data_IF_144041100839
#
_entry.id   IF_144041100839
#
_cell.length_a   1.000
_cell.length_b   1.000
_cell.length_c   1.000
_cell.angle_alpha   90.00
_cell.angle_beta   90.00
_cell.angle_gamma   90.00
#
_symmetry.space_group_name_H-M   'P 1'
#
loop_
_entity.id
_entity.type
_entity.pdbx_description
1 polymer ?
#
# COMPACT_ATOMS: atom_id res chain seq x y z
N UNK A 1 -21.65 -21.08 15.51
CA UNK A 1 -22.86 -20.53 15.92
C UNK A 1 -22.56 -19.07 16.24
N UNK A 2 -23.03 -18.60 14.76
CA UNK A 2 -23.35 -16.64 15.18
C UNK A 2 -24.41 -16.28 16.28
N UNK A 3 -24.08 -15.73 17.04
CA UNK A 3 -25.03 -14.75 17.78
C UNK A 3 -25.13 -13.53 17.25
N UNK A 4 -26.51 -13.29 16.28
CA UNK A 4 -26.65 -11.81 15.87
C UNK A 4 -27.12 -11.27 17.24
N UNK A 5 -26.47 -10.07 17.42
CA UNK A 5 -27.26 -8.88 18.17
C UNK A 5 -27.73 -7.38 17.56
N UNK A 6 -28.85 -7.43 18.03
CA UNK A 6 -29.61 -5.95 17.10
C UNK A 6 -29.37 -4.77 18.36
N UNK A 7 -28.83 -3.83 18.11
CA UNK A 7 -28.85 -2.46 18.56
C UNK A 7 -29.79 -1.44 18.13
N UNK A 8 -30.69 -1.20 19.54
CA UNK A 8 -31.72 -0.28 19.00
C UNK A 8 -30.88 0.93 19.69
N UNK A 9 -31.28 2.10 18.99
CA UNK A 9 -30.36 3.71 19.03
C UNK A 9 -31.55 4.45 19.48
N UNK A 10 -31.66 5.22 20.96
CA UNK A 10 -32.39 5.95 21.40
C UNK A 10 -31.60 7.30 20.39
N UNK A 11 -32.64 8.10 19.90
CA UNK A 11 -32.57 9.53 19.55
C UNK A 11 -32.17 10.83 20.28
N UNK A 12 -33.24 10.58 20.85
CA UNK A 12 -33.48 10.91 22.36
C UNK A 12 -32.43 11.32 23.47
N UNK A 13 -31.68 10.06 23.77
CA UNK A 13 -30.44 10.14 25.04
C UNK A 13 -29.05 10.02 24.25
N UNK A 14 -28.67 9.68 23.14
CA UNK A 14 -27.64 9.52 22.62
C UNK A 14 -26.67 8.46 23.32
N UNK A 15 -27.82 7.57 23.92
CA UNK A 15 -26.91 6.23 24.32
C UNK A 15 -27.73 5.22 24.16
N UNK A 16 -27.04 4.47 23.62
CA UNK A 16 -26.92 2.58 23.68
C UNK A 16 -26.77 1.66 24.35
N UNK A 17 -28.19 0.81 24.85
CA UNK A 17 -28.11 -0.43 25.59
C UNK A 17 -28.15 -1.63 24.92
N UNK A 18 -27.09 -1.95 25.76
CA UNK A 18 -27.27 -3.63 25.37
C UNK A 18 -27.96 -4.80 26.50
N UNK A 19 -28.68 -5.75 26.15
CA UNK A 19 -29.13 -6.66 27.10
C UNK A 19 -29.23 -7.82 26.73
N UNK A 20 -28.65 -8.76 27.07
CA UNK A 20 -28.38 -10.55 26.78
C UNK A 20 -29.82 -11.13 26.47
N UNK A 21 -30.63 -11.39 25.99
CA UNK A 21 -31.30 -12.48 25.73
C UNK A 21 -31.66 -13.30 26.24
N UNK A 22 -32.50 -13.81 27.30
CA UNK A 22 -32.71 -15.26 27.92
C UNK A 22 -34.52 -15.48 27.58
N UNK A 23 -34.50 -16.46 26.28
CA UNK A 23 -35.84 -16.84 26.14
C UNK A 23 -35.51 -18.43 26.45
N UNK A 24 -36.23 -18.97 27.55
CA UNK A 24 -36.86 -20.53 27.50
C UNK A 24 -38.55 -20.26 27.61
N UNK A 25 -38.98 -21.00 26.21
CA UNK A 25 -40.48 -21.37 26.08
C UNK A 25 -41.43 -21.21 27.43
N UNK A 26 -42.64 -20.77 26.14
CA UNK A 26 -43.84 -20.41 26.49
C UNK A 26 -44.83 -22.45 27.04
N UNK A 27 -45.68 -22.12 27.86
CA UNK A 27 -46.95 -23.53 27.24
C UNK A 27 -47.06 -23.87 28.45
N UNK A 28 -48.06 -24.60 29.31
CA UNK A 28 -49.59 -23.99 28.97
C UNK A 28 -50.74 -24.60 29.66
N UNK A 29 -51.69 -23.50 29.65
CA UNK A 29 -52.97 -24.13 30.14
C UNK A 29 -53.54 -23.98 31.77
N UNK A 30 -54.63 -22.98 31.65
CA UNK A 30 -56.01 -22.59 32.40
C UNK A 30 -56.09 -24.34 33.41
N UNK A 31 -56.46 -23.70 34.84
CA UNK A 31 -57.72 -23.11 35.03
C UNK A 31 -58.06 -23.02 36.64
N UNK A 32 -58.66 -22.32 37.68
CA UNK A 32 -58.73 -22.42 38.28
C UNK A 32 -59.97 -24.15 39.20
N UNK A 33 -59.80 -24.06 40.40
CA UNK A 33 -60.95 -24.24 41.48
C UNK A 33 -60.41 -24.29 43.12
N UNK A 34 -61.30 -24.07 43.89
CA UNK A 34 -61.18 -24.00 45.05
C UNK A 34 -61.19 -25.50 45.75
N UNK A 35 -60.65 -25.87 46.73
CA UNK A 35 -61.17 -26.30 48.05
C UNK A 35 -60.29 -27.16 48.57
N UNK A 36 -60.85 -26.94 50.06
CA UNK A 36 -60.69 -28.31 51.36
C UNK A 36 -59.28 -28.62 52.01
N UNK A 37 -58.73 -28.34 53.04
CA UNK A 37 -58.28 -29.09 54.31
C UNK A 37 -58.90 -30.51 54.51
N UNK A 38 -58.10 -31.38 54.75
CA UNK A 38 -58.08 -31.51 56.60
C UNK A 38 -56.40 -32.25 56.86
N UNK A 39 -56.41 -32.70 58.06
CA UNK A 39 -56.78 -32.48 59.15
C UNK A 39 -55.52 -32.80 60.43
N UNK A 40 -55.79 -31.96 61.66
CA UNK A 40 -56.27 -32.33 62.43
C UNK A 40 -55.16 -32.98 63.85
N UNK A 41 -54.81 -32.57 64.64
CA UNK A 41 -53.76 -33.56 65.67
C UNK A 41 -53.91 -32.32 67.19
N UNK A 42 -55.23 -32.53 67.84
CA UNK A 42 -55.40 -31.97 68.71
C UNK A 42 -55.02 -32.94 70.35
N UNK A 43 -54.55 -32.05 71.36
CA UNK A 43 -54.72 -33.00 72.78
C UNK A 43 -54.29 -31.73 73.63
N UNK A 44 -55.46 -31.43 74.48
CA UNK A 44 -56.54 -31.37 75.26
C UNK A 44 -56.10 -32.21 76.24
N UNK A 45 -56.55 -30.98 77.78
CA UNK A 45 -56.45 -32.12 78.66
C UNK A 45 -56.43 -31.48 80.11
N UNK A 46 -57.73 -30.87 80.36
CA UNK A 46 -57.82 -29.57 81.74
C UNK A 46 -57.63 -30.70 82.97
N UNK A 47 -57.42 -30.12 84.18
CA UNK A 47 -57.31 -30.53 85.44
C UNK A 47 -57.10 -29.54 86.48
N UNK A 48 -58.38 -28.60 86.93
CA UNK A 48 -58.28 -27.86 88.42
C UNK A 48 -57.34 -28.61 89.62
N UNK A 49 -57.44 -28.13 90.16
CA UNK A 49 -56.86 -28.09 91.66
C UNK A 49 -55.59 -28.23 91.93
N UNK A 50 -55.53 -27.75 93.44
CA UNK A 50 -54.81 -28.11 94.84
C UNK A 50 -53.62 -26.98 94.44
N UNK A 51 -53.79 -25.91 95.29
CA UNK A 51 -52.77 -25.14 96.38
C UNK A 51 -52.13 -26.40 97.44
N UNK A 52 -51.05 -26.69 97.20
CA UNK A 52 -50.19 -27.57 98.30
C UNK A 52 -48.99 -26.39 98.36
N UNK A 53 -48.73 -25.67 99.05
CA UNK A 53 -47.84 -25.24 99.89
C UNK A 53 -46.52 -26.59 100.07
N UNK A 54 -45.60 -25.78 99.23
CA UNK A 54 -43.98 -26.58 99.45
C UNK A 54 -43.31 -25.30 99.70
N UNK A 55 -42.88 -24.62 100.73
CA UNK A 55 -41.98 -23.60 101.03
C UNK A 55 -40.62 -23.92 100.93
N UNK A 56 -40.23 -22.99 100.14
CA UNK A 56 -38.51 -22.84 100.09
C UNK A 56 -39.06 -21.17 99.83
N UNK A 57 -38.06 -20.72 100.33
CA UNK A 57 -37.97 -19.21 100.92
C UNK A 57 -38.35 -18.46 99.63
N UNK A 58 -39.49 -17.03 99.57
CA UNK A 58 -39.83 -15.75 99.09
C UNK A 58 -38.20 -15.25 99.99
N UNK A 59 -37.07 -15.22 98.59
CA UNK A 59 -36.00 -14.16 98.82
C UNK A 59 -36.97 -13.25 98.59
N UNK A 60 -37.58 -12.52 99.39
CA UNK A 60 -37.98 -11.45 99.55
C UNK A 60 -37.01 -10.24 99.07
N UNK A 61 -36.77 -9.73 98.07
CA UNK A 61 -35.65 -8.72 97.45
C UNK A 61 -36.14 -7.67 98.43
N UNK A 62 -35.29 -7.81 99.76
CA UNK A 62 -35.37 -6.53 100.44
C UNK A 62 -34.71 -5.29 99.86
N UNK A 63 -35.50 -4.59 99.60
CA UNK A 63 -34.53 -2.98 99.30
C UNK A 63 -34.50 -2.26 100.72
N UNK A 64 -33.40 -2.14 101.09
CA UNK A 64 -32.39 -1.60 101.48
C UNK A 64 -31.98 -0.24 101.07
N UNK A 65 -33.08 1.19 101.44
CA UNK A 65 -32.56 2.49 101.13
C UNK A 65 -32.03 3.02 102.21
N UNK A 66 -31.35 3.54 101.86
CA UNK A 66 -29.94 4.50 103.01
C UNK A 66 -30.07 5.87 102.22
N UNK A 67 -30.73 5.98 103.07
CA UNK A 67 -30.65 8.18 103.20
C UNK A 67 -29.68 8.81 104.17
N UNK A 68 -30.11 9.99 104.53
CA UNK A 68 -29.12 10.32 105.50
C UNK A 68 -29.78 10.21 106.89
N UNK A 69 -31.06 9.38 107.14
CA UNK A 69 -31.57 9.26 108.24
C UNK A 69 -31.18 7.87 108.41
N UNK A 70 -30.48 7.47 107.73
CA UNK A 70 -30.55 6.07 107.75
C UNK A 70 -30.71 4.89 107.20
N UNK A 71 -30.49 3.47 107.53
CA UNK A 71 -30.51 2.35 106.67
C UNK A 71 -32.61 1.79 106.55
N UNK A 72 -33.15 1.70 105.56
CA UNK A 72 -34.35 1.62 106.09
C UNK A 72 -34.45 0.13 104.81
N UNK A 73 -35.74 -0.93 105.08
CA UNK A 73 -36.26 -1.75 104.76
C UNK A 73 -37.84 -1.49 104.38
N UNK A 74 -37.83 -1.51 102.90
CA UNK A 74 -39.62 -2.05 102.43
C UNK A 74 -39.90 -2.84 102.27
N UNK A 75 -40.55 -3.48 103.32
CA UNK A 75 -40.64 -5.26 103.41
C UNK A 75 -42.14 -4.80 102.47
N UNK A 76 -42.95 -5.92 101.92
CA UNK A 76 -44.18 -5.76 101.23
C UNK A 76 -45.33 -5.85 101.51
N UNK A 77 -45.10 -5.19 102.94
CA UNK A 77 -46.46 -4.65 103.87
C UNK A 77 -46.74 -3.18 103.63
N UNK A 78 -45.92 -2.40 103.40
CA UNK A 78 -46.03 -0.79 103.19
C UNK A 78 -45.46 -0.17 104.59
N UNK A 79 -44.91 -0.75 105.43
CA UNK A 79 -44.10 -0.43 106.82
C UNK A 79 -43.05 -0.36 107.16
N UNK A 80 -42.47 0.98 107.18
CA UNK A 80 -41.02 1.29 107.82
C UNK A 80 -40.67 0.43 108.96
N UNK A 81 -39.76 -0.87 108.99
CA UNK A 81 -39.60 -1.54 110.13
C UNK A 81 -37.93 -1.26 110.40
N UNK A 82 -37.22 -0.69 111.75
CA UNK A 82 -35.83 0.19 111.52
C UNK A 82 -35.32 -1.85 112.40
N UNK A 83 -34.02 -1.77 111.28
CA UNK A 83 -34.09 -3.35 111.44
C UNK A 83 -33.00 -3.67 110.47
N UNK A 84 -32.00 -2.90 109.76
CA UNK A 84 -30.91 -3.17 109.02
C UNK A 84 -29.58 -2.95 109.69
N UNK A 85 -29.34 -3.62 110.53
CA UNK A 85 -27.92 -3.87 110.96
C UNK A 85 -26.60 -3.66 110.01
N UNK A 86 -25.82 -2.89 110.48
CA UNK A 86 -25.03 -2.32 109.57
C UNK A 86 -24.20 -4.04 108.79
N UNK A 87 -23.44 -3.81 107.94
CA UNK A 87 -22.84 -4.75 107.04
C UNK A 87 -23.66 -6.26 106.56
N UNK A 88 -24.48 -6.47 105.90
CA UNK A 88 -25.24 -7.57 105.61
C UNK A 88 -23.88 -8.12 104.56
N UNK A 89 -23.09 -8.77 105.56
CA UNK A 89 -22.10 -9.76 105.09
C UNK A 89 -22.58 -11.65 104.92
N UNK A 90 -23.52 -12.15 103.95
CA UNK A 90 -23.90 -12.93 104.35
C UNK A 90 -25.12 -13.53 103.65
N UNK A 91 -25.69 -12.79 102.84
CA UNK A 91 -26.99 -12.91 102.09
C UNK A 91 -26.58 -14.13 100.60
N UNK A 92 -26.79 -15.27 100.52
CA UNK A 92 -26.70 -16.04 99.12
C UNK A 92 -27.96 -16.16 98.74
N UNK A 93 -28.15 -14.74 97.87
CA UNK A 93 -29.47 -14.35 96.97
C UNK A 93 -29.08 -13.17 96.16
N UNK A 94 -29.69 -12.62 95.38
CA UNK A 94 -29.74 -11.83 94.52
C UNK A 94 -30.42 -10.65 95.58
N UNK A 95 -29.32 -9.83 96.08
CA UNK A 95 -29.81 -8.50 96.74
C UNK A 95 -29.88 -7.14 95.74
N UNK A 96 -31.05 -6.10 95.93
CA UNK A 96 -30.48 -4.78 94.73
C UNK A 96 -30.26 -3.59 95.99
N UNK A 97 -28.74 -3.02 95.80
CA UNK A 97 -28.70 -2.00 97.30
C UNK A 97 -28.95 -0.61 96.89
N UNK A 98 -30.00 0.07 97.28
CA UNK A 98 -29.92 1.74 96.40
C UNK A 98 -29.52 2.00 97.67
N UNK A 99 -28.01 2.59 97.11
CA UNK A 99 -27.39 3.10 98.23
C UNK A 99 -27.19 4.35 97.96
N UNK A 100 -27.92 5.62 98.49
CA UNK A 100 -27.81 7.21 98.18
C UNK A 100 -26.99 7.60 99.29
N UNK A 101 -25.79 7.32 99.66
CA UNK A 101 -25.10 7.41 101.25
C UNK A 101 -23.60 6.85 101.13
N UNK A 102 -23.25 7.04 100.14
CA UNK A 102 -21.72 6.95 99.71
C UNK A 102 -21.21 8.33 100.12
N UNK A 103 -20.24 8.53 100.91
CA UNK A 103 -19.92 10.17 101.51
C UNK A 103 -18.78 11.05 99.93
N UNK A 104 -19.26 10.71 98.87
CA UNK A 104 -18.78 11.13 97.97
C UNK A 104 -20.02 11.56 96.92
N UNK A 105 -20.95 11.31 97.31
CA UNK A 105 -22.60 11.91 96.70
C UNK A 105 -22.88 11.00 95.09
N UNK A 106 -23.18 9.83 95.49
CA UNK A 106 -23.46 9.31 94.14
C UNK A 106 -24.62 8.34 94.55
N UNK A 107 -25.32 8.19 93.99
CA UNK A 107 -26.50 7.39 94.13
C UNK A 107 -26.63 6.24 92.90
N UNK A 108 -26.48 4.78 93.74
CA UNK A 108 -26.22 3.80 92.66
C UNK A 108 -27.30 2.41 93.46
N UNK A 109 -27.70 2.16 92.07
CA UNK A 109 -28.12 0.71 92.12
C UNK A 109 -26.89 -0.28 91.94
N UNK A 110 -26.98 -1.33 93.25
CA UNK A 110 -25.51 -2.24 92.80
C UNK A 110 -26.56 -3.54 92.62
N UNK A 111 -26.29 -4.55 91.95
CA UNK A 111 -26.92 -5.65 92.00
C UNK A 111 -26.12 -6.63 92.07
N UNK A 112 -25.98 -7.79 93.01
CA UNK A 112 -24.93 -9.13 92.31
C UNK A 112 -25.75 -10.55 92.09
N UNK A 113 -24.94 -11.46 92.14
CA UNK A 113 -23.65 -11.66 91.03
C UNK A 113 -23.71 -11.02 89.59
N UNK A 114 -22.77 -10.97 88.80
CA UNK A 114 -22.42 -10.67 87.41
C UNK A 114 -22.58 -9.29 86.85
N UNK A 115 -22.09 -7.99 87.79
CA UNK A 115 -22.82 -7.13 88.22
C UNK A 115 -23.05 -5.63 87.01
N UNK A 116 -23.84 -5.36 86.98
CA UNK A 116 -23.96 -3.86 86.20
C UNK A 116 -24.35 -3.19 87.23
N UNK A 117 -23.66 -2.16 87.57
CA UNK A 117 -23.76 -0.58 87.93
C UNK A 117 -24.76 0.20 87.36
N UNK A 118 -25.73 0.87 88.19
CA UNK A 118 -26.07 2.33 87.27
C UNK A 118 -26.06 3.47 87.93
N UNK A 119 -25.33 4.42 87.91
CA UNK A 119 -24.99 5.50 88.37
C UNK A 119 -26.20 6.57 87.89
N UNK A 120 -26.82 6.92 88.44
CA UNK A 120 -27.98 8.23 88.35
C UNK A 120 -26.80 9.59 88.80
N UNK A 121 -26.99 10.18 88.07
CA UNK A 121 -26.62 11.61 88.39
C UNK A 121 -27.89 12.09 89.41
N UNK A 122 -27.53 12.97 90.59
CA UNK A 122 -27.84 13.62 91.55
C UNK A 122 -27.33 15.10 91.85
N UNK A 123 -27.84 15.94 90.74
CA UNK A 123 -27.51 17.20 91.21
C UNK A 123 -26.46 17.70 89.94
N UNK A 124 -26.27 17.25 88.63
CA UNK A 124 -25.06 18.01 87.77
C UNK A 124 -23.96 17.72 87.80
N UNK A 125 -23.04 16.92 88.65
CA UNK A 125 -21.70 16.62 88.87
C UNK A 125 -21.33 15.96 87.91
N UNK A 126 -21.93 14.93 87.74
CA UNK A 126 -21.14 13.93 86.54
C UNK A 126 -21.56 14.25 84.92
N UNK A 127 -20.79 14.52 83.95
CA UNK A 127 -20.72 14.93 82.76
C UNK A 127 -21.17 14.14 82.14
N UNK A 128 -21.44 12.78 82.54
CA UNK A 128 -21.57 11.74 81.69
C UNK A 128 -22.34 10.82 82.36
N UNK A 129 -23.63 10.17 82.28
CA UNK A 129 -23.95 8.96 82.87
C UNK A 129 -23.73 7.65 82.56
N UNK A 130 -22.90 6.54 83.81
CA UNK A 130 -21.81 5.62 83.20
C UNK A 130 -22.39 4.29 83.89
N UNK A 131 -23.00 3.70 82.92
CA UNK A 131 -23.01 2.03 83.23
C UNK A 131 -22.11 1.64 83.34
N UNK A 132 -21.65 0.45 84.30
CA UNK A 132 -20.20 0.00 84.42
C UNK A 132 -20.85 -1.55 84.73
N UNK A 133 -20.27 -1.99 84.05
CA UNK A 133 -20.91 -3.68 83.71
C UNK A 133 -19.43 -4.30 83.78
N UNK A 134 -19.12 -5.18 85.54
CA UNK A 134 -17.61 -5.64 85.90
C UNK A 134 -18.18 -6.67 86.21
N UNK A 135 -17.34 -7.73 85.13
CA UNK A 135 -17.11 -9.36 85.70
C UNK A 135 -16.16 -10.08 86.20
N UNK A 136 -16.60 -10.78 86.79
CA UNK A 136 -15.85 -12.04 87.91
C UNK A 136 -15.67 -12.75 87.00
N UNK A 137 -14.37 -12.86 85.77
CA UNK A 137 -13.87 -13.54 85.24
C UNK A 137 -14.15 -14.15 83.28
N UNK A 138 -15.57 -13.15 83.39
CA UNK A 138 -16.31 -13.26 81.95
C UNK A 138 -16.97 -12.00 81.57
N UNK A 139 -17.64 -11.90 80.23
CA UNK A 139 -17.91 -10.68 79.93
C UNK A 139 -18.79 -10.65 79.91
N UNK A 140 -19.94 -9.32 80.50
CA UNK A 140 -21.07 -9.47 80.67
C UNK A 140 -22.15 -9.38 79.30
N UNK A 141 -22.67 -9.95 78.82
CA UNK A 141 -23.89 -10.04 78.07
C UNK A 141 -25.24 -8.81 77.87
N UNK A 142 -25.07 -8.10 77.17
CA UNK A 142 -26.64 -7.18 76.88
C UNK A 142 -27.56 -7.86 75.94
N UNK A 143 -28.39 -8.34 76.75
CA UNK A 143 -29.55 -8.94 75.60
C UNK A 143 -30.39 -7.69 75.64
N UNK A 144 -31.44 -8.53 74.15
CA UNK A 144 -32.87 -7.75 74.11
C UNK A 144 -32.50 -5.78 73.65
N UNK A 145 -31.32 -5.49 73.48
CA UNK A 145 -31.54 -4.27 73.17
C UNK A 145 -32.26 -4.14 71.55
N UNK A 146 -32.82 -3.28 71.27
CA UNK A 146 -33.24 -2.16 69.70
C UNK A 146 -32.39 -1.82 68.86
N UNK A 147 -32.54 -1.80 67.93
CA UNK A 147 -31.46 -1.38 66.78
C UNK A 147 -31.70 0.23 67.16
N UNK A 148 -30.17 0.85 67.60
CA UNK A 148 -30.28 2.22 67.73
C UNK A 148 -29.69 2.56 66.61
N UNK A 149 -30.33 3.99 66.62
CA UNK A 149 -30.17 4.88 65.81
C UNK A 149 -28.84 5.13 64.96
N UNK A 150 -28.40 4.91 63.58
CA UNK A 150 -27.36 5.49 62.67
C UNK A 150 -27.26 6.39 62.06
N UNK A 151 -26.60 7.73 63.19
CA UNK A 151 -26.32 8.80 62.83
C UNK A 151 -24.95 9.47 63.35
N UNK A 152 -24.60 10.51 62.51
CA UNK A 152 -23.06 11.35 63.23
C UNK A 152 -23.38 11.51 64.34
N UNK A 153 -24.28 11.98 65.12
CA UNK A 153 -24.68 12.43 66.44
C UNK A 153 -25.19 11.59 67.63
N UNK A 154 -25.35 10.36 67.23
CA UNK A 154 -26.30 9.35 67.84
C UNK A 154 -25.01 8.64 68.84
N UNK A 155 -25.82 8.41 70.31
CA UNK A 155 -24.94 7.92 71.46
C UNK A 155 -26.32 6.48 71.60
N UNK A 156 -26.82 6.05 70.72
CA UNK A 156 -27.84 5.08 71.00
C UNK A 156 -26.56 3.84 71.12
N UNK A 157 -26.78 2.54 71.95
CA UNK A 157 -26.33 1.47 71.85
C UNK A 157 -26.35 0.58 70.34
N UNK A 158 -25.34 0.31 69.41
CA UNK A 158 -25.81 -0.35 68.74
C UNK A 158 -26.31 -1.73 68.82
N UNK A 159 -26.50 -2.93 68.41
CA UNK A 159 -26.68 -4.28 68.45
C UNK A 159 -26.42 -5.35 67.17
N UNK A 160 -26.14 -6.29 67.59
CA UNK A 160 -25.79 -7.59 66.28
C UNK A 160 -26.49 -7.35 65.22
N UNK A 161 -27.35 -7.00 65.09
CA UNK A 161 -28.27 -7.30 63.86
C UNK A 161 -27.86 -6.06 62.74
N UNK A 162 -27.98 -4.60 63.72
CA UNK A 162 -26.68 -3.49 62.96
C UNK A 162 -25.60 -3.74 62.08
N UNK A 163 -24.85 -4.38 63.23
CA UNK A 163 -23.19 -4.74 62.84
C UNK A 163 -23.41 -5.74 61.57
N UNK A 164 -24.31 -6.73 61.26
CA UNK A 164 -24.72 -7.81 60.78
C UNK A 164 -24.69 -6.56 59.54
N UNK A 165 -25.35 -6.24 59.54
CA UNK A 165 -26.21 -5.49 58.36
C UNK A 165 -25.14 -4.69 57.63
N UNK A 166 -24.06 -4.08 58.46
CA UNK A 166 -22.73 -3.31 58.42
C UNK A 166 -22.45 -4.12 57.27
N UNK A 167 -21.92 -5.03 57.79
CA UNK A 167 -20.96 -5.94 57.77
C UNK A 167 -21.31 -6.96 56.01
N UNK A 168 -22.65 -7.09 56.06
CA UNK A 168 -23.02 -7.66 54.55
C UNK A 168 -23.32 -7.22 53.75
N UNK A 169 -23.23 -5.92 54.06
CA UNK A 169 -23.34 -4.56 52.81
C UNK A 169 -22.16 -4.63 52.58
N UNK A 170 -21.15 -4.28 53.24
CA UNK A 170 -19.45 -3.94 52.96
C UNK A 170 -18.98 -5.37 52.40
N UNK A 171 -19.17 -6.77 52.66
CA UNK A 171 -19.06 -7.73 51.96
C UNK A 171 -19.19 -7.88 50.45
N UNK A 172 -20.43 -7.33 50.18
CA UNK A 172 -21.42 -7.34 48.78
C UNK A 172 -20.43 -6.50 48.22
N UNK A 173 -20.39 -4.88 48.92
CA UNK A 173 -19.51 -4.19 48.26
C UNK A 173 -18.15 -4.63 47.34
N UNK A 174 -17.72 -5.39 48.43
CA UNK A 174 -16.31 -6.17 47.79
C UNK A 174 -16.06 -7.18 47.08
N UNK A 175 -17.22 -7.96 46.78
CA UNK A 175 -17.35 -8.91 46.04
C UNK A 175 -17.35 -10.23 46.75
N UNK A 176 -17.26 -9.85 48.19
CA UNK A 176 -17.16 -11.22 49.13
C UNK A 176 -17.82 -11.63 50.01
N UNK A 177 -17.64 -12.39 51.18
CA UNK A 177 -18.55 -12.95 52.20
C UNK A 177 -18.43 -12.42 53.50
N UNK A 178 -19.29 -12.21 54.26
CA UNK A 178 -19.55 -12.04 55.42
C UNK A 178 -19.98 -13.55 56.59
N UNK A 179 -18.91 -13.31 57.48
CA UNK A 179 -19.07 -14.71 58.51
C UNK A 179 -19.79 -14.17 59.72
N UNK A 180 -21.01 -14.51 59.86
CA UNK A 180 -21.69 -13.92 60.30
C UNK A 180 -21.69 -14.87 62.56
N UNK A 181 -20.98 -15.73 62.43
CA UNK A 181 -20.54 -16.49 63.32
C UNK A 181 -19.20 -15.83 63.94
N UNK A 182 -18.19 -15.22 63.29
CA UNK A 182 -17.45 -13.99 63.32
C UNK A 182 -16.83 -12.84 63.38
N UNK A 183 -18.02 -12.17 62.82
CA UNK A 183 -18.29 -10.59 62.55
C UNK A 183 -17.27 -10.50 61.64
N UNK A 184 -16.47 -11.28 60.69
CA UNK A 184 -15.58 -11.04 59.73
C UNK A 184 -15.61 -10.58 58.50
N UNK A 185 -15.48 -9.77 57.29
CA UNK A 185 -15.64 -10.15 56.14
C UNK A 185 -14.26 -10.79 55.46
N UNK A 186 -14.87 -11.79 55.11
CA UNK A 186 -13.96 -12.52 54.19
C UNK A 186 -12.90 -11.69 52.98
N UNK A 187 -11.24 -12.16 52.64
CA UNK A 187 -11.05 -10.99 52.19
C UNK A 187 -11.31 -11.31 50.13
N UNK A 188 -11.93 -10.62 49.36
CA UNK A 188 -12.19 -10.74 48.08
C UNK A 188 -11.18 -11.54 47.39
N UNK A 189 -11.98 -12.05 46.10
CA UNK A 189 -11.08 -12.90 45.48
C UNK A 189 -11.34 -12.59 43.53
N UNK A 190 -10.53 -11.50 43.12
CA UNK A 190 -11.13 -10.79 41.12
C UNK A 190 -10.10 -12.01 40.61
N UNK A 191 -11.03 -12.81 40.00
CA UNK A 191 -10.58 -13.95 38.63
C UNK A 191 -10.12 -12.69 37.72
N UNK A 192 -8.65 -12.05 37.54
CA UNK A 192 -8.30 -11.26 36.54
C UNK A 192 -7.94 -11.61 34.87
N UNK A 193 -8.15 -13.09 34.38
CA UNK A 193 -7.74 -13.78 33.53
C UNK A 193 -6.97 -13.28 32.37
N UNK A 194 -7.73 -12.21 31.94
CA UNK A 194 -7.22 -11.07 30.79
C UNK A 194 -6.34 -10.64 31.15
N UNK A 195 -6.24 -9.54 32.59
CA UNK A 195 -5.24 -8.64 32.90
C UNK A 195 -3.89 -9.92 33.08
N UNK A 196 -3.86 -10.51 33.77
CA UNK A 196 -3.27 -12.01 33.40
C UNK A 196 -2.77 -12.27 32.21
N UNK A 197 -3.26 -12.61 30.91
CA UNK A 197 -2.55 -13.00 30.09
C UNK A 197 -1.55 -12.22 29.30
N UNK A 198 -2.14 -10.65 29.81
CA UNK A 198 -1.76 -9.19 29.39
C UNK A 198 -0.34 -8.91 29.66
N UNK A 199 -0.26 -8.83 31.61
CA UNK A 199 1.12 -8.93 32.15
C UNK A 199 1.72 -9.69 32.20
N UNK A 200 1.41 -11.16 32.23
CA UNK A 200 1.70 -12.09 31.96
C UNK A 200 2.27 -12.57 34.05
N UNK A 201 0.85 -12.28 34.82
CA UNK A 201 0.86 -12.66 36.00
C UNK A 201 -0.25 -13.56 35.79
N UNK A 202 -0.53 -14.26 37.22
CA UNK A 202 -1.32 -15.80 37.70
C UNK A 202 -2.03 -15.45 39.03
N UNK A 203 -3.06 -16.35 38.95
CA UNK A 203 -4.15 -16.42 40.23
C UNK A 203 -5.08 -15.06 40.40
N UNK A 204 -6.00 -15.45 41.21
CA UNK A 204 -6.82 -14.42 41.38
C UNK A 204 -6.23 -13.07 41.99
N UNK A 205 -6.31 -11.92 42.28
CA UNK A 205 -6.24 -11.40 43.50
C UNK A 205 -6.82 -11.35 44.60
N UNK A 206 -6.58 -11.09 45.65
CA UNK A 206 -7.03 -11.71 47.11
C UNK A 206 -7.41 -10.14 47.83
N UNK A 207 -7.24 -9.26 46.90
CA UNK A 207 -7.60 -7.80 48.01
C UNK A 207 -7.70 -6.62 46.72
N UNK A 208 -8.42 -5.75 47.05
CA UNK A 208 -8.50 -4.63 46.20
C UNK A 208 -7.22 -3.89 45.35
N UNK A 209 -6.29 -3.82 46.79
CA UNK A 209 -5.09 -3.40 45.96
C UNK A 209 -4.32 -4.49 44.82
N UNK A 210 -4.04 -5.66 45.04
CA UNK A 210 -3.72 -6.42 44.10
C UNK A 210 -4.44 -6.83 43.04
N UNK A 211 -5.77 -6.29 42.72
CA UNK A 211 -6.91 -6.19 42.18
C UNK A 211 -6.14 -5.31 41.22
N UNK A 212 -5.87 -3.97 41.62
CA UNK A 212 -5.83 -2.85 41.37
C UNK A 212 -4.12 -3.10 39.98
N UNK A 213 -3.63 -3.50 41.15
CA UNK A 213 -2.03 -3.65 40.91
C UNK A 213 -2.27 -4.49 39.50
N UNK A 214 -2.53 -5.70 39.39
CA UNK A 214 -2.93 -6.79 38.22
C UNK A 214 -3.65 -6.00 37.05
N UNK A 215 -4.36 -4.92 37.21
CA UNK A 215 -4.99 -4.36 35.96
C UNK A 215 -4.29 -3.11 35.56
N UNK A 216 -3.73 -2.29 36.61
CA UNK A 216 -2.32 -1.35 36.30
C UNK A 216 -0.95 -2.28 35.52
N UNK A 217 -0.73 -3.06 36.18
CA UNK A 217 0.45 -3.82 34.87
C UNK A 217 -0.25 -4.09 33.65
N UNK A 218 -1.29 -4.47 33.42
CA UNK A 218 -2.26 -5.34 32.09
C UNK A 218 -1.86 -3.89 31.30
N UNK A 219 -2.68 -2.90 32.10
CA UNK A 219 -2.75 -1.96 30.83
C UNK A 219 -1.40 -0.66 30.66
N UNK A 220 -0.06 -0.45 31.69
CA UNK A 220 1.18 -0.42 30.98
C UNK A 220 1.60 -1.66 30.04
N UNK A 221 1.53 -2.87 30.52
CA UNK A 221 2.23 -3.45 29.07
C UNK A 221 1.03 -3.64 28.50
N UNK A 222 -0.18 -3.38 27.83
CA UNK A 222 -0.91 -2.79 26.54
C UNK A 222 -0.74 -1.82 26.20
N UNK A 223 0.03 -0.19 26.92
CA UNK A 223 0.70 0.76 26.62
C UNK A 223 1.73 0.49 25.76
N UNK A 224 2.64 0.01 26.71
CA UNK A 224 4.23 -0.69 25.61
C UNK A 224 4.02 -1.24 24.75
N UNK A 225 3.22 -1.94 24.31
CA UNK A 225 3.02 -2.65 23.29
C UNK A 225 2.21 -1.91 22.47
N UNK A 226 1.36 -1.02 21.99
CA UNK A 226 0.54 -0.05 21.47
C UNK A 226 1.92 1.25 20.79
N UNK A 227 2.43 1.52 22.23
CA UNK A 227 3.66 2.58 21.79
C UNK A 227 4.86 1.65 20.86
N UNK A 228 5.16 0.43 20.90
CA UNK A 228 6.31 -0.04 20.04
C UNK A 228 5.68 -0.59 19.09
N UNK A 229 4.24 -0.97 18.49
CA UNK A 229 3.11 -0.79 17.27
C UNK A 229 2.92 0.67 16.62
N UNK A 230 3.36 1.76 17.24
CA UNK A 230 3.22 3.15 16.91
C UNK A 230 4.91 3.37 16.32
N UNK A 231 5.65 3.37 17.10
CA UNK A 231 7.38 3.10 16.23
C UNK A 231 7.38 2.50 15.50
N UNK A 232 7.20 1.31 15.17
CA UNK A 232 7.44 0.31 14.35
C UNK A 232 6.62 1.01 12.66
N UNK A 233 5.29 1.48 12.73
CA UNK A 233 4.44 1.84 11.80
C UNK A 233 5.35 3.55 11.12
N UNK A 234 5.50 4.20 12.19
CA UNK A 234 6.18 5.84 11.88
C UNK A 234 7.77 4.75 11.23
N UNK A 235 8.44 3.88 11.52
CA UNK A 235 9.29 3.60 10.43
C UNK A 235 9.10 3.20 9.50
N UNK A 236 8.52 1.84 9.04
CA UNK A 236 7.87 1.38 7.81
C UNK A 236 6.98 2.78 7.11
N UNK A 237 6.38 3.60 7.78
CA UNK A 237 6.22 4.94 6.80
C UNK A 237 7.42 5.60 6.38
N UNK A 238 8.24 6.28 7.54
CA UNK A 238 9.38 6.51 7.21
C UNK A 238 10.47 5.97 6.02
N UNK A 239 10.05 4.30 6.14
CA UNK A 239 11.38 3.77 5.10
C UNK A 239 10.32 3.59 3.83
N UNK A 240 9.04 3.99 3.72
CA UNK A 240 8.22 3.89 1.88
C UNK A 240 8.54 5.56 1.65
N UNK A 241 8.41 6.36 2.95
CA UNK A 241 8.73 7.79 1.92
C UNK A 241 10.02 8.06 1.80
N UNK A 242 11.01 7.45 2.22
CA UNK A 242 12.61 7.78 2.15
C UNK A 242 12.92 6.44 1.11
N UNK A 243 11.95 5.50 0.45
CA UNK A 243 12.23 4.41 -0.46
C UNK A 243 13.01 3.66 -0.23
N UNK A 244 13.14 3.52 1.05
CA UNK A 244 14.20 1.92 1.79
C UNK A 244 13.77 1.22 1.62
N UNK A 245 12.54 0.54 1.80
CA UNK A 245 12.19 -0.52 1.97
C UNK A 245 10.96 -0.80 -0.05
N UNK A 246 10.74 -2.46 0.01
CA UNK A 246 9.86 -2.54 -1.07
C UNK A 246 10.41 -2.89 -2.39
N UNK A 247 9.50 -2.95 -3.39
CA UNK A 247 10.42 -3.61 -4.39
C UNK A 247 10.95 -2.13 -5.66
N UNK A 248 10.51 -1.34 -5.16
CA UNK A 248 11.06 0.23 -5.91
C UNK A 248 11.71 0.79 -4.78
N UNK A 249 13.47 0.80 -4.37
CA UNK A 249 14.29 1.19 -3.71
C UNK A 249 15.17 2.31 -4.38
N UNK A 250 15.42 3.23 -3.47
CA UNK A 250 16.15 4.39 -3.83
C UNK A 250 17.62 3.92 -3.03
N UNK A 251 18.60 3.83 -3.58
CA UNK A 251 19.89 3.68 -2.79
C UNK A 251 20.27 5.37 -2.32
N UNK A 252 20.80 4.92 -0.93
CA UNK A 252 20.75 6.20 -0.17
C UNK A 252 22.09 6.90 -0.36
N UNK A 253 23.43 6.68 -0.87
CA UNK A 253 24.27 7.02 -1.72
C UNK A 253 24.49 7.25 -2.82
N UNK A 254 24.19 6.80 -3.96
CA UNK A 254 24.06 6.82 -5.18
C UNK A 254 22.77 7.63 -5.67
N UNK A 255 22.17 7.66 -5.00
CA UNK A 255 20.60 8.06 -5.58
C UNK A 255 19.71 7.01 -6.63
N UNK A 256 20.32 5.94 -7.03
CA UNK A 256 19.65 5.55 -7.96
C UNK A 256 18.53 4.74 -7.58
N UNK A 257 17.58 4.80 -8.60
CA UNK A 257 16.18 3.82 -8.00
C UNK A 257 16.61 2.78 -8.80
N UNK A 258 16.10 1.41 -7.82
CA UNK A 258 16.10 0.15 -9.21
C UNK A 258 14.78 -0.26 -8.29
N UNK A 259 14.62 -1.48 -9.53
CA UNK A 259 13.51 -1.96 -8.93
C UNK A 259 13.77 -3.37 -9.09
N UNK A 260 12.90 -3.86 -7.67
CA UNK A 260 13.20 -5.19 -7.31
C UNK A 260 14.74 -6.16 -7.63
N UNK A 261 16.05 -5.08 -7.41
CA UNK A 261 16.91 -5.37 -7.53
C UNK A 261 17.66 -7.00 -6.39
N UNK A 262 16.77 -7.33 -5.14
CA UNK A 262 17.41 -8.24 -4.38
C UNK A 262 16.73 -9.06 -4.70
N UNK A 263 15.71 -9.51 -5.82
CA UNK A 263 14.87 -10.61 -6.27
C UNK A 263 14.90 -10.74 -7.21
N UNK A 264 14.87 -12.28 -7.50
CA UNK A 264 14.60 -12.43 -9.05
C UNK A 264 13.71 -12.37 -9.84
N UNK A 265 13.94 -12.12 -11.45
CA UNK A 265 13.14 -11.65 -12.35
C UNK A 265 13.42 -10.97 -13.27
N UNK A 266 13.64 -11.37 -15.14
CA UNK A 266 14.09 -10.83 -16.09
C UNK A 266 13.24 -9.55 -16.71
N UNK A 267 11.90 -9.53 -16.31
CA UNK A 267 11.03 -9.20 -16.72
C UNK A 267 10.11 -8.00 -16.14
N UNK A 268 10.48 -6.18 -16.09
CA UNK A 268 9.52 -5.54 -16.03
C UNK A 268 8.46 -5.29 -16.45
N UNK A 269 7.00 -5.58 -15.79
CA UNK A 269 5.78 -5.32 -16.83
C UNK A 269 5.71 -3.90 -16.38
N UNK A 270 5.27 -3.04 -16.99
CA UNK A 270 4.55 -1.84 -17.16
C UNK A 270 3.10 -1.65 -17.84
N UNK A 271 2.71 -2.78 -18.09
CA UNK A 271 1.30 -2.67 -18.16
C UNK A 271 0.06 -2.20 -17.24
N UNK A 272 -1.06 -1.96 -17.46
CA UNK A 272 -2.11 -1.58 -17.17
C UNK A 272 -3.38 -2.21 -17.50
N UNK A 273 -3.99 -2.07 -16.87
CA UNK A 273 -5.71 -2.51 -17.13
C UNK A 273 -5.62 -1.94 -18.74
N UNK A 274 -5.49 -0.76 -19.11
CA UNK A 274 -5.82 -0.37 -20.54
C UNK A 274 -4.70 -0.77 -21.52
N UNK A 275 -3.80 -1.52 -21.30
CA UNK A 275 -2.42 -1.73 -21.71
C UNK A 275 -1.40 -1.35 -21.74
N UNK A 276 -0.47 -1.34 -22.68
CA UNK A 276 0.62 -0.82 -22.51
C UNK A 276 1.24 1.04 -22.29
N UNK A 277 1.66 1.26 -21.35
CA UNK A 277 2.12 2.65 -20.80
C UNK A 277 3.00 3.22 -22.08
N UNK A 278 3.11 4.72 -21.67
CA UNK A 278 4.47 5.32 -22.52
C UNK A 278 5.16 5.79 -21.23
N UNK A 279 6.12 5.46 -21.25
CA UNK A 279 7.28 5.88 -20.50
C UNK A 279 8.16 7.06 -20.40
N UNK A 280 7.92 8.12 -20.00
CA UNK A 280 8.29 9.18 -19.99
C UNK A 280 9.22 9.75 -18.99
N UNK A 281 9.82 11.15 -19.19
CA UNK A 281 11.37 11.38 -18.51
C UNK A 281 12.69 10.17 -18.47
N UNK A 282 12.47 9.43 -19.80
CA UNK A 282 13.88 8.97 -19.90
C UNK A 282 14.69 10.09 -20.49
N UNK A 283 15.63 10.30 -19.97
CA UNK A 283 16.69 10.62 -20.38
C UNK A 283 17.28 9.98 -21.65
N UNK A 284 18.60 10.96 -22.20
CA UNK A 284 19.25 10.12 -23.73
C UNK A 284 20.15 9.22 -23.28
N UNK A 285 19.78 7.82 -23.17
CA UNK A 285 20.55 6.37 -23.00
C UNK A 285 22.23 6.52 -24.10
N UNK A 286 23.27 5.92 -23.10
CA UNK A 286 24.68 5.94 -24.38
C UNK A 286 24.31 5.13 -25.28
N UNK A 287 24.70 5.56 -26.51
CA UNK A 287 24.03 4.43 -28.04
C UNK A 287 25.62 3.45 -27.48
N UNK A 288 26.02 2.72 -27.72
CA UNK A 288 26.97 1.81 -27.79
C UNK A 288 26.95 0.26 -27.63
N UNK A 289 27.73 -0.47 -28.04
CA UNK A 289 27.61 -1.97 -28.20
C UNK A 289 27.58 -2.59 -27.21
N UNK A 290 27.59 -2.19 -26.21
CA UNK A 290 27.78 -3.06 -24.56
C UNK A 290 26.87 -1.88 -23.78
N UNK A 291 25.93 -1.28 -24.00
CA UNK A 291 24.49 -0.11 -23.52
C UNK A 291 23.50 -1.48 -22.92
N UNK A 292 23.03 -0.94 -21.98
CA UNK A 292 21.85 -1.52 -21.43
C UNK A 292 20.87 -0.54 -20.78
N UNK A 293 21.10 0.72 -21.67
CA UNK A 293 20.32 2.14 -21.10
C UNK A 293 19.02 1.86 -22.38
N UNK A 294 18.06 2.51 -22.13
CA UNK A 294 16.52 2.53 -22.44
C UNK A 294 17.25 4.03 -24.01
N UNK A 295 17.05 3.85 -24.87
CA UNK A 295 16.85 5.22 -25.72
C UNK A 295 15.41 5.91 -25.49
N UNK A 296 15.27 6.83 -25.53
CA UNK A 296 14.23 8.25 -25.76
C UNK A 296 13.80 8.73 -27.00
N UNK A 297 12.33 8.91 -27.46
CA UNK A 297 12.27 9.27 -28.63
C UNK A 297 13.16 10.33 -29.57
N UNK A 298 13.74 11.46 -28.91
CA UNK A 298 14.56 12.04 -29.80
C UNK A 298 15.90 11.81 -30.42
N UNK A 299 16.57 10.68 -29.64
CA UNK A 299 17.85 9.58 -30.20
C UNK A 299 17.04 9.05 -31.67
N UNK A 300 15.94 8.28 -31.36
CA UNK A 300 15.41 7.40 -32.61
C UNK A 300 15.15 8.69 -33.66
N UNK A 301 14.45 9.95 -33.40
CA UNK A 301 14.36 10.93 -34.45
C UNK A 301 15.43 11.31 -34.87
N UNK A 302 16.27 11.37 -34.37
CA UNK A 302 17.79 12.17 -34.82
C UNK A 302 18.41 10.97 -35.62
N UNK A 303 18.48 10.11 -35.09
CA UNK A 303 18.78 8.31 -36.57
C UNK A 303 18.00 9.30 -37.42
N UNK A 304 16.69 8.83 -37.37
CA UNK A 304 15.69 9.06 -38.29
C UNK A 304 15.60 10.23 -39.40
N UNK A 305 16.26 11.45 -38.80
CA UNK A 305 16.98 12.56 -39.72
C UNK A 305 18.25 12.76 -40.36
N UNK A 306 19.01 12.08 -39.86
CA UNK A 306 20.54 11.67 -40.14
C UNK A 306 19.87 10.91 -41.64
N UNK A 307 19.10 9.98 -40.92
CA UNK A 307 19.10 8.33 -42.45
C UNK A 307 18.02 9.41 -43.23
N UNK A 308 17.35 10.32 -43.48
CA UNK A 308 16.53 11.05 -44.14
C UNK A 308 17.62 12.17 -45.16
N UNK A 309 18.24 12.56 -44.21
CA UNK A 309 18.97 13.87 -45.18
C UNK A 309 20.58 12.77 -45.89
N UNK A 310 20.43 12.06 -45.49
CA UNK A 310 21.95 10.74 -46.32
C UNK A 310 21.01 10.64 -47.41
N UNK A 311 19.59 10.20 -47.25
CA UNK A 311 18.77 9.69 -48.64
C UNK A 311 19.03 10.77 -49.74
N UNK A 312 18.71 12.11 -49.20
CA UNK A 312 18.28 13.52 -50.12
C UNK A 312 17.18 12.71 -51.12
N UNK A 313 17.25 13.98 -51.95
CA UNK A 313 16.01 13.28 -53.11
C UNK A 313 14.65 13.77 -51.81
N UNK A 314 14.38 15.13 -51.51
CA UNK A 314 13.39 15.62 -50.26
C UNK A 314 13.19 14.49 -49.29
N UNK A 315 13.65 13.67 -49.08
CA UNK A 315 13.13 12.76 -47.86
C UNK A 315 13.13 13.40 -46.43
N UNK A 316 12.10 13.00 -45.73
CA UNK A 316 12.40 13.59 -44.12
C UNK A 316 11.49 13.17 -43.39
N UNK A 317 11.51 13.28 -41.93
CA UNK A 317 10.92 12.36 -41.16
C UNK A 317 9.51 12.49 -41.40
N UNK A 318 8.60 11.96 -40.81
CA UNK A 318 6.79 12.42 -40.40
C UNK A 318 6.62 12.75 -39.14
N UNK A 319 5.70 12.66 -38.98
CA UNK A 319 5.24 12.90 -36.90
C UNK A 319 5.42 11.85 -37.05
N UNK A 320 5.19 10.77 -37.67
CA UNK A 320 5.12 9.40 -36.97
C UNK A 320 6.11 8.80 -36.58
N UNK A 321 7.49 9.57 -36.94
CA UNK A 321 8.79 8.99 -37.34
C UNK A 321 9.48 8.25 -38.35
N UNK A 322 8.41 7.75 -39.47
CA UNK A 322 8.76 7.10 -40.35
C UNK A 322 9.40 8.55 -41.55
N UNK A 323 10.21 7.62 -42.27
CA UNK A 323 11.07 7.91 -43.08
C UNK A 323 10.58 8.40 -44.51
N UNK A 324 10.15 9.75 -45.38
CA UNK A 324 9.39 9.58 -46.82
C UNK A 324 10.44 9.29 -47.67
N UNK A 325 9.98 8.37 -48.51
CA UNK A 325 10.92 7.82 -49.30
C UNK A 325 11.31 9.12 -50.58
N UNK A 326 12.79 9.19 -50.96
CA UNK A 326 13.74 9.89 -51.94
C UNK A 326 12.41 10.16 -53.24
N UNK A 327 12.90 11.17 -54.01
CA UNK A 327 12.42 11.38 -55.28
C UNK A 327 13.94 11.82 -56.09
N UNK A 328 14.20 10.87 -56.46
CA UNK A 328 15.74 11.09 -57.37
C UNK A 328 14.30 11.24 -58.99
N UNK A 329 14.66 12.65 -59.33
CA UNK A 329 14.46 13.08 -60.50
C UNK A 329 15.43 12.33 -61.84
N UNK A 330 15.21 11.75 -62.76
CA UNK A 330 15.90 11.08 -64.05
C UNK A 330 15.43 11.57 -65.12
N UNK A 331 16.31 12.21 -65.97
CA UNK A 331 16.16 12.62 -67.33
C UNK A 331 15.88 10.94 -68.51
N UNK A 332 14.75 11.33 -69.04
CA UNK A 332 14.63 9.91 -70.48
C UNK A 332 15.93 10.87 -71.68
N UNK A 333 15.71 9.67 -72.87
CA UNK A 333 16.59 10.20 -73.71
C UNK A 333 15.38 10.73 -74.97
N UNK A 334 13.97 11.38 -74.27
CA UNK A 334 13.31 11.77 -75.18
C UNK A 334 12.86 13.29 -74.49
N UNK A 335 13.68 13.49 -72.97
CA UNK A 335 13.68 14.85 -72.74
C UNK A 335 12.91 15.03 -71.90
N UNK A 336 11.89 13.89 -71.12
CA UNK A 336 10.72 13.67 -70.14
C UNK A 336 11.87 13.29 -68.73
N UNK A 337 10.77 13.52 -67.68
CA UNK A 337 11.48 12.68 -66.56
C UNK A 337 10.92 11.63 -66.02
N UNK A 338 11.57 11.10 -65.11
CA UNK A 338 10.38 9.50 -64.80
C UNK A 338 11.17 9.80 -63.03
N UNK A 339 10.68 10.08 -62.12
CA UNK A 339 11.31 10.27 -60.78
C UNK A 339 10.83 8.56 -59.85
N UNK A 340 11.87 8.63 -59.11
CA UNK A 340 11.99 6.98 -58.83
C UNK A 340 12.57 7.03 -57.20
N UNK A 341 11.84 6.33 -56.17
CA UNK A 341 11.92 6.70 -54.70
C UNK A 341 13.03 6.07 -53.97
N UNK A 342 13.69 5.35 -54.58
CA UNK A 342 15.15 4.17 -54.23
C UNK A 342 16.22 4.62 -55.38
N UNK A 343 17.06 4.78 -54.15
CA UNK A 343 19.13 4.48 -54.67
C UNK A 343 18.81 3.45 -56.14
N UNK A 344 18.01 2.65 -55.57
CA UNK A 344 18.57 1.21 -56.27
C UNK A 344 18.01 1.51 -57.84
N UNK A 345 16.93 1.74 -58.07
CA UNK A 345 16.24 2.03 -58.96
C UNK A 345 16.96 3.46 -60.01
N UNK A 346 17.52 4.19 -59.12
CA UNK A 346 17.97 5.49 -59.79
C UNK A 346 19.78 4.86 -60.59
N UNK A 347 19.92 4.06 -59.59
CA UNK A 347 21.49 3.56 -60.09
C UNK A 347 21.14 2.62 -61.30
N UNK A 348 20.23 1.57 -61.12
CA UNK A 348 20.04 1.08 -62.60
C UNK A 348 19.39 1.75 -63.95
N UNK A 349 19.00 3.15 -63.57
CA UNK A 349 18.82 3.44 -65.04
C UNK A 349 19.94 4.12 -65.41
N UNK A 350 20.95 4.73 -64.56
CA UNK A 350 22.18 5.90 -65.12
C UNK A 350 22.87 4.35 -65.51
N UNK A 351 22.83 3.14 -64.99
CA UNK A 351 23.97 2.03 -65.42
C UNK A 351 23.34 1.63 -66.89
N UNK A 352 22.09 1.17 -67.16
CA UNK A 352 21.50 1.06 -68.35
C UNK A 352 21.41 2.36 -69.30
N UNK A 353 21.76 3.65 -68.90
CA UNK A 353 21.85 4.94 -70.05
C UNK A 353 23.92 4.86 -70.26
N UNK A 354 24.55 4.19 -69.09
CA UNK A 354 25.86 4.27 -69.53
C UNK A 354 26.07 2.96 -70.59
N UNK A 355 25.83 1.63 -70.42
CA UNK A 355 25.64 0.83 -71.48
C UNK A 355 24.94 0.98 -72.68
N UNK A 356 23.93 2.20 -73.00
CA UNK A 356 23.47 2.37 -74.50
C UNK A 356 24.96 3.34 -74.72
N UNK A 357 24.93 4.27 -74.12
CA UNK A 357 26.55 4.77 -74.73
C UNK A 357 27.44 4.25 -75.08
N UNK A 358 27.80 3.13 -74.35
CA UNK A 358 28.90 2.26 -74.46
C UNK A 358 28.55 2.14 -76.05
N UNK A 359 27.78 1.14 -76.08
CA UNK A 359 27.22 0.68 -77.80
C UNK A 359 26.92 1.18 -78.39
N UNK A 360 26.22 2.65 -78.26
CA UNK A 360 26.26 3.83 -79.08
C UNK A 360 27.76 4.19 -80.00
N UNK A 361 28.49 4.65 -79.00
CA UNK A 361 29.74 4.59 -79.16
C UNK A 361 30.79 3.59 -80.00
N UNK A 362 30.32 2.61 -79.71
CA UNK A 362 31.12 1.00 -80.53
C UNK A 362 30.59 0.97 -81.94
N UNK A 363 29.59 1.45 -82.00
CA UNK A 363 28.62 1.12 -83.37
C UNK A 363 29.43 2.49 -84.05
N UNK A 364 29.18 3.51 -83.46
CA UNK A 364 29.93 4.57 -84.68
C UNK A 364 31.57 4.43 -84.91
N UNK A 365 32.17 4.00 -84.15
CA UNK A 365 33.57 3.44 -83.91
C UNK A 365 33.53 2.25 -85.31
N UNK A 366 32.63 1.22 -85.10
CA UNK A 366 32.59 0.51 -86.21
C UNK A 366 31.68 1.40 -87.95
N UNK A 367 31.26 2.11 -87.46
CA UNK A 367 30.47 2.79 -88.68
C UNK A 367 31.84 3.59 -89.25
N UNK A 368 32.58 4.10 -88.61
CA UNK A 368 33.98 4.88 -89.22
C UNK A 368 34.72 4.20 -89.72
N UNK A 369 35.64 2.88 -89.00
CA UNK A 369 36.16 2.05 -89.51
C UNK A 369 35.71 1.02 -90.70
N UNK A 370 34.69 0.95 -90.95
CA UNK A 370 34.07 0.76 -91.74
C UNK A 370 33.84 1.12 -93.05
N UNK A 371 34.32 2.77 -92.89
CA UNK A 371 33.63 4.21 -94.16
C UNK A 371 31.95 4.08 -94.44
N UNK A 372 31.56 3.39 -93.19
CA UNK A 372 29.91 3.34 -93.37
C UNK A 372 29.25 4.96 -93.14
N UNK A 373 29.83 5.93 -92.44
CA UNK A 373 29.30 7.53 -92.28
C UNK A 373 30.26 8.09 -92.89
N UNK A 374 30.40 9.33 -92.86
CA UNK A 374 30.75 10.40 -93.61
C UNK A 374 30.88 10.79 -95.02
N UNK A 375 31.62 12.23 -95.23
CA UNK A 375 31.70 12.60 -96.50
C UNK A 375 32.52 10.89 -97.69
N UNK A 376 33.13 10.46 -97.45
CA UNK A 376 33.49 9.18 -98.53
C UNK A 376 33.31 8.28 -97.62
N UNK A 377 32.47 7.27 -98.44
CA UNK A 377 31.76 5.97 -97.81
C UNK A 377 32.22 5.51 -99.16
N UNK A 378 32.18 4.14 -98.26
CA UNK A 378 32.05 2.55 -98.89
C UNK A 378 30.89 2.29 -98.64
N UNK A 379 29.92 1.84 -100.30
CA UNK A 379 29.05 1.22 -99.98
C UNK A 379 29.06 -0.66 -99.51
N UNK A 380 28.40 -0.72 -98.99
CA UNK A 380 28.40 -2.24 -98.14
C UNK A 380 28.35 -3.36 -99.26
N UNK A 381 27.43 -3.14 -100.48
CA UNK A 381 27.17 -4.36 -101.31
C UNK A 381 28.28 -3.90 -102.20
N UNK A 382 27.75 -2.92 -103.22
CA UNK A 382 28.71 -2.91 -104.48
C UNK A 382 30.21 -2.59 -104.14
N UNK A 383 30.72 -1.80 -103.17
CA UNK A 383 31.86 -1.77 -102.54
C UNK A 383 32.78 -0.07 -103.08
N UNK A 384 31.38 -0.01 -103.79
CA UNK A 384 31.89 1.60 -104.38
C UNK A 384 32.38 2.67 -103.28
N UNK A 385 33.82 3.29 -103.56
CA UNK A 385 33.72 4.46 -102.87
C UNK A 385 33.36 5.51 -103.35
N UNK A 386 32.32 5.90 -102.91
CA UNK A 386 31.89 7.52 -102.48
C UNK A 386 32.46 8.71 -102.26
N UNK A 387 32.20 9.95 -102.58
CA UNK A 387 33.05 10.88 -102.18
C UNK A 387 31.37 12.05 -102.38
N UNK A 388 31.11 12.54 -101.31
CA UNK A 388 30.10 13.49 -101.05
C UNK A 388 28.64 12.96 -101.84
N UNK A 389 28.82 12.37 -102.21
CA UNK A 389 27.76 11.35 -103.10
C UNK A 389 26.15 11.86 -102.59
N UNK A 390 25.69 12.02 -101.71
CA UNK A 390 24.89 12.09 -100.53
C UNK A 390 24.58 13.92 -100.24
N UNK A 391 25.43 14.70 -100.70
CA UNK A 391 25.65 16.28 -100.64
C UNK A 391 25.80 16.85 -102.06
N UNK A 392 25.56 18.06 -102.25
CA UNK A 392 25.63 19.31 -103.35
C UNK A 392 26.58 19.09 -103.34
N UNK A 393 27.34 20.12 -104.77
CA UNK A 393 28.45 20.15 -105.01
C UNK A 393 29.04 19.88 -106.63
N UNK A 394 29.98 20.84 -107.26
CA UNK A 394 30.23 19.65 -108.72
C UNK A 394 31.70 20.05 -108.61
N UNK A 395 32.86 20.70 -107.66
CA UNK A 395 33.78 20.33 -107.78
C UNK A 395 34.77 19.38 -106.40
N UNK A 396 35.59 18.77 -106.79
CA UNK A 396 36.51 18.25 -105.81
C UNK A 396 37.93 18.89 -105.80
N UNK A 397 38.73 19.60 -104.78
CA UNK A 397 39.86 19.80 -104.56
C UNK A 397 41.11 18.89 -104.15
N UNK A 398 41.83 18.24 -104.80
CA UNK A 398 42.87 17.30 -103.98
C UNK A 398 44.15 18.31 -103.68
N UNK A 399 44.37 19.51 -103.90
CA UNK A 399 45.12 20.40 -103.32
C UNK A 399 45.65 20.53 -101.71
N UNK A 400 46.63 20.26 -100.85
CA UNK A 400 47.05 20.51 -100.22
C UNK A 400 47.70 21.73 -99.80
N UNK A 401 48.53 21.45 -98.58
CA UNK A 401 49.21 23.14 -97.80
C UNK A 401 50.54 23.07 -99.01
N UNK A 402 50.80 22.32 -99.53
CA UNK A 402 52.03 22.24 -100.55
C UNK A 402 51.40 22.37 -101.55
N UNK A 403 50.31 22.81 -102.52
CA UNK A 403 49.80 22.58 -103.80
C UNK A 403 49.45 21.91 -104.30
N UNK A 404 48.95 21.29 -105.40
CA UNK A 404 48.56 20.12 -105.86
C UNK A 404 48.96 18.97 -105.71
N UNK A 405 47.78 18.22 -105.50
CA UNK A 405 48.91 16.42 -105.35
C UNK A 405 48.55 15.46 -107.18
N UNK A 406 49.43 14.69 -106.98
CA UNK A 406 49.61 13.52 -107.99
C UNK A 406 48.54 12.65 -107.57
N UNK A 407 47.54 12.20 -108.23
CA UNK A 407 46.73 11.35 -107.61
C UNK A 407 47.17 9.59 -108.36
N UNK A 408 47.71 9.09 -107.72
CA UNK A 408 48.10 7.99 -108.15
C UNK A 408 47.33 6.91 -107.75
N UNK A 409 47.21 5.21 -108.90
CA UNK A 409 46.79 4.41 -108.17
C UNK A 409 44.93 4.40 -109.16
N UNK A 410 45.20 5.26 -110.50
CA UNK A 410 44.13 5.63 -111.59
C UNK A 410 44.12 4.33 -112.15
N UNK A 411 43.55 3.35 -112.16
CA UNK A 411 42.98 2.57 -113.38
C UNK A 411 42.92 3.32 -114.60
N UNK A 412 42.83 2.90 -115.65
CA UNK A 412 42.70 2.81 -117.38
C UNK A 412 41.15 3.40 -117.34
N UNK A 413 40.94 4.45 -117.58
CA UNK A 413 39.58 4.88 -117.59
C UNK A 413 38.95 4.39 -119.06
N UNK A 414 37.71 4.15 -119.19
CA UNK A 414 36.60 3.88 -120.63
C UNK A 414 37.04 5.22 -122.04
N UNK A 415 37.44 4.98 -122.76
CA UNK A 415 37.48 6.14 -124.15
C UNK A 415 36.09 6.23 -124.68
N UNK A 416 35.21 6.85 -124.25
CA UNK A 416 34.35 6.90 -125.16
C UNK A 416 33.59 8.32 -124.79
N UNK A 417 32.91 8.93 -125.93
CA UNK A 417 32.02 10.42 -125.96
C UNK A 417 31.61 10.65 -124.89
N UNK A 418 31.03 9.57 -124.26
CA UNK A 418 29.94 9.70 -122.85
C UNK A 418 30.78 9.25 -121.61
N UNK A 419 31.75 9.06 -121.81
CA UNK A 419 32.75 8.33 -120.24
C UNK A 419 33.14 9.53 -119.15
N UNK A 420 32.99 9.49 -118.01
CA UNK A 420 33.08 10.08 -117.05
C UNK A 420 34.44 9.80 -115.95
N UNK A 421 34.90 8.99 -116.62
CA UNK A 421 36.08 7.83 -115.87
C UNK A 421 37.36 8.90 -116.08
N UNK A 422 38.50 9.12 -114.64
CA UNK A 422 39.37 9.68 -115.59
C UNK A 422 40.86 8.83 -116.06
N UNK A 423 41.43 9.70 -117.25
CA UNK A 423 42.49 8.53 -117.52
C UNK A 423 43.45 8.83 -117.19
N UNK A 424 44.54 8.00 -117.20
CA UNK A 424 45.70 7.64 -116.35
C UNK A 424 47.53 8.10 -117.58
N UNK A 425 48.24 8.34 -116.94
CA UNK A 425 49.38 8.80 -118.01
C UNK A 425 49.31 7.58 -118.93
N UNK A 426 49.27 6.18 -118.95
CA UNK A 426 49.62 5.47 -119.76
C UNK A 426 48.60 5.37 -120.97
N UNK A 427 47.29 5.73 -120.85
CA UNK A 427 46.38 5.87 -122.04
C UNK A 427 47.02 7.10 -122.38
N UNK A 428 47.35 8.54 -122.13
CA UNK A 428 48.01 9.42 -122.50
C UNK A 428 48.88 9.18 -123.46
N UNK A 429 49.88 8.16 -122.91
CA UNK A 429 51.26 8.03 -123.28
C UNK A 429 51.21 7.41 -124.50
N UNK A 430 49.72 5.81 -124.76
CA UNK A 430 49.94 5.44 -125.67
C UNK A 430 49.20 6.03 -126.93
N UNK A 431 48.19 7.04 -126.82
CA UNK A 431 48.11 8.14 -127.59
C UNK A 431 48.55 9.11 -127.98
N UNK A 432 49.95 9.28 -127.47
CA UNK A 432 51.32 9.88 -128.37
C UNK A 432 51.96 9.09 -128.85
N UNK A 433 52.10 7.92 -128.37
CA UNK A 433 52.75 6.95 -129.11
C UNK A 433 52.05 6.76 -130.67
N UNK A 434 51.05 6.45 -130.47
CA UNK A 434 50.22 6.62 -131.58
C UNK A 434 50.41 7.48 -132.45
N UNK A 435 50.87 9.00 -132.18
CA UNK A 435 50.39 9.99 -133.04
C UNK A 435 51.59 9.91 -133.71
N UNK A 436 52.95 9.52 -132.85
CA UNK A 436 54.13 9.57 -133.20
C UNK A 436 54.46 8.66 -134.19
N UNK A 437 53.95 7.94 -134.42
CA UNK A 437 53.84 6.71 -135.13
C UNK A 437 53.66 7.41 -136.40
N UNK A 438 51.99 7.67 -136.46
CA UNK A 438 51.34 8.59 -137.43
C UNK A 438 52.24 9.30 -138.02
N UNK A 439 52.37 10.71 -137.68
CA UNK A 439 53.49 11.49 -137.70
C UNK A 439 54.73 11.06 -138.57
N UNK A 440 55.42 9.73 -138.53
CA UNK A 440 56.42 9.47 -138.94
C UNK A 440 57.74 10.18 -138.20
N UNK A 441 58.54 10.07 -139.50
CA UNK A 441 59.92 10.92 -139.69
C UNK A 441 60.70 11.00 -138.29
N UNK A 442 61.17 9.89 -137.57
CA UNK A 442 61.56 9.32 -136.59
C UNK A 442 61.22 9.90 -135.07
N UNK A 443 59.69 10.72 -135.28
CA UNK A 443 59.40 11.08 -133.84
C UNK A 443 59.05 10.41 -132.85
N UNK A 444 59.28 10.38 -131.70
CA UNK A 444 59.24 9.25 -130.67
C UNK A 444 58.45 10.17 -129.28
N UNK A 445 57.81 9.71 -128.60
CA UNK A 445 57.36 10.22 -127.21
C UNK A 445 58.56 10.37 -126.20
N UNK A 446 58.92 11.40 -125.79
CA UNK A 446 60.08 11.12 -124.87
C UNK A 446 59.60 11.11 -123.25
N UNK A 447 60.16 11.31 -122.13
CA UNK A 447 59.90 10.69 -121.05
C UNK A 447 59.06 11.85 -120.22
N UNK A 448 58.70 12.86 -120.50
CA UNK A 448 58.17 13.85 -119.99
C UNK A 448 56.49 13.73 -120.55
N UNK A 449 56.74 12.65 -121.87
CA UNK A 449 55.22 12.45 -122.27
C UNK A 449 55.32 13.37 -123.33
N UNK A 450 56.11 14.45 -124.03
CA UNK A 450 56.19 14.97 -125.24
C UNK A 450 56.72 14.65 -126.42
N UNK A 451 56.32 14.59 -127.78
CA UNK A 451 56.16 13.79 -128.67
C UNK A 451 57.95 14.95 -129.71
N UNK A 452 58.80 14.22 -129.71
CA UNK A 452 59.95 14.85 -130.97
C UNK A 452 59.09 15.16 -132.36
N UNK A 453 59.56 16.45 -132.83
CA UNK A 453 58.97 16.92 -134.33
C UNK A 453 59.43 16.08 -135.37
N UNK A 454 58.55 15.04 -136.56
CA UNK A 454 59.10 14.42 -137.47
C UNK A 454 60.32 15.07 -138.00
N UNK A 455 61.22 14.73 -138.80
CA UNK A 455 62.69 14.84 -139.01
C UNK A 455 61.62 14.93 -140.47
N UNK A 456 61.39 16.08 -141.44
CA UNK A 456 61.57 16.03 -142.63
C UNK A 456 62.61 15.70 -143.36
N UNK A 457 62.02 14.79 -144.24
CA UNK A 457 63.11 14.17 -145.56
C UNK A 457 63.30 15.62 -146.37
#
# INVERSE_FOLDING_TARGET
MNETFCCDWNEATGTGITAPDKSTRKSSSKSGRSRSFPACGTLTGLASGILLMASAPASASVVCLNDAGGTHTLSSAGSIVVGCSSWVTGLSGPYAVLDSGSPAGRSALALTSGQATFYLDNAGSLTNNLLTLTASGSNVAMTGLAPGSLSSTSLDGINGSQLYATGTTTAAALGTSFNGSTGNVAAPSYALAKANQIAGTAGAATDVGAGFSKVDAALGALDMSVAGNTTLIDDITNQINSGTTGLVQQDQTTKNITVAKNTDGTTADFAGTAGARVLDGVASGVVSPASRQAVNGSQLYALADSTAFAMGGDSAVNPDGSITAPTYVIHNADGSTSPVNNVGDAISNIDGRTTQNSSDIANLDQQINNGGIGLVRQDSVSRNISVGANTDGSFVNFAGLAGARVLEGVANGAVTSTSQQAVNGSQLHALSSSTASSLGGGSTVNSDGSITQPASA
#
